data_IF_746816701730
#
_entry.id   IF_746816701730
#
_cell.length_a   1.000
_cell.length_b   1.000
_cell.length_c   1.000
_cell.angle_alpha   90.00
_cell.angle_beta   90.00
_cell.angle_gamma   90.00
#
_symmetry.space_group_name_H-M   'P 1'
#
loop_
_entity.id
_entity.type
_entity.pdbx_description
1 polymer ?
#
# COMPACT_ATOMS: atom_id res chain seq x y z
N UNK A 1 -5.61 4.27 37.13
CA UNK A 1 -6.85 5.29 37.15
C UNK A 1 -7.62 4.02 37.44
N UNK A 2 -8.07 3.61 38.74
CA UNK A 2 -8.96 2.54 38.79
C UNK A 2 -10.74 2.68 38.10
N UNK A 3 -11.35 1.87 37.73
CA UNK A 3 -12.34 1.94 37.41
C UNK A 3 -13.75 2.40 38.55
N UNK A 4 -13.66 2.48 39.59
CA UNK A 4 -13.84 2.54 40.63
C UNK A 4 -14.20 4.07 40.55
N UNK A 5 -12.97 4.79 40.09
CA UNK A 5 -12.48 6.04 40.12
C UNK A 5 -13.68 6.88 39.68
N UNK A 6 -13.62 6.52 37.75
CA UNK A 6 -14.22 6.80 36.87
C UNK A 6 -15.75 6.71 36.86
N UNK A 7 -16.22 5.97 38.05
CA UNK A 7 -17.62 5.71 38.07
C UNK A 7 -18.44 6.67 39.14
N UNK A 8 -17.36 6.94 40.23
CA UNK A 8 -18.27 8.20 41.13
C UNK A 8 -18.29 10.01 40.46
N UNK A 9 -17.46 9.85 39.34
CA UNK A 9 -17.05 11.06 38.31
C UNK A 9 -18.65 11.27 37.82
N UNK A 10 -19.13 9.88 37.54
CA UNK A 10 -20.51 10.02 36.29
C UNK A 10 -21.52 10.03 36.82
N UNK A 11 -21.96 9.76 38.35
CA UNK A 11 -22.85 10.05 39.10
C UNK A 11 -23.66 8.38 39.16
N UNK A 12 -24.56 8.56 40.11
CA UNK A 12 -25.58 7.15 39.68
C UNK A 12 -26.41 6.30 38.85
N UNK A 13 -26.12 7.97 37.86
CA UNK A 13 -27.62 7.61 36.78
C UNK A 13 -26.97 7.57 35.71
N UNK A 14 -25.26 7.40 35.89
CA UNK A 14 -24.90 7.03 34.09
C UNK A 14 -25.16 5.91 33.52
N UNK A 15 -25.95 5.81 32.21
CA UNK A 15 -26.62 5.18 31.54
C UNK A 15 -25.23 4.07 31.30
N UNK A 16 -24.84 2.65 31.24
CA UNK A 16 -24.48 2.02 30.55
C UNK A 16 -24.54 2.12 29.27
N UNK A 17 -22.90 2.28 29.28
CA UNK A 17 -21.87 2.28 27.95
C UNK A 17 -22.75 1.19 26.97
N UNK A 18 -23.44 1.83 26.21
CA UNK A 18 -24.14 0.94 24.77
C UNK A 18 -22.98 0.51 24.34
N UNK A 19 -23.55 -1.05 23.87
CA UNK A 19 -22.12 -1.82 23.61
C UNK A 19 -21.68 -1.60 21.99
N UNK A 20 -20.55 -1.18 21.64
CA UNK A 20 -20.38 -0.72 20.55
C UNK A 20 -21.41 -1.52 19.61
N UNK A 21 -22.09 -0.77 18.53
CA UNK A 21 -23.02 -1.37 17.66
C UNK A 21 -22.40 -2.77 16.65
N UNK A 22 -22.90 -3.33 16.95
CA UNK A 22 -22.40 -4.64 16.02
C UNK A 22 -22.41 -4.78 14.73
N UNK A 23 -23.55 -4.44 14.01
CA UNK A 23 -23.18 -4.09 12.60
C UNK A 23 -22.84 -3.54 11.83
N UNK A 24 -21.72 -4.16 10.69
CA UNK A 24 -20.67 -3.54 10.06
C UNK A 24 -20.94 -2.49 8.95
N UNK A 25 -22.53 -2.26 9.14
CA UNK A 25 -23.18 -1.71 8.04
C UNK A 25 -23.20 -0.41 8.65
N UNK A 26 -23.51 0.14 10.17
CA UNK A 26 -23.86 1.39 10.69
C UNK A 26 -22.47 1.36 11.60
N UNK A 27 -21.85 2.22 11.04
CA UNK A 27 -20.30 2.94 11.74
C UNK A 27 -21.05 3.92 12.95
N UNK A 28 -20.42 4.00 13.94
CA UNK A 28 -21.05 5.19 14.85
C UNK A 28 -20.98 6.04 13.71
N UNK A 29 -21.36 7.61 14.63
CA UNK A 29 -21.41 8.43 13.60
C UNK A 29 -19.70 9.23 13.41
N UNK A 30 -19.16 9.43 14.40
CA UNK A 30 -17.41 9.67 14.41
C UNK A 30 -17.08 8.94 13.71
N UNK A 31 -17.23 7.83 13.13
CA UNK A 31 -16.13 7.22 12.08
C UNK A 31 -17.13 6.67 10.65
N UNK A 32 -18.38 7.80 10.28
CA UNK A 32 -18.43 7.95 9.21
C UNK A 32 -17.54 8.41 8.20
N UNK A 33 -17.07 7.65 6.70
CA UNK A 33 -15.98 7.43 6.51
C UNK A 33 -16.23 7.86 4.67
N UNK A 34 -15.53 8.48 4.16
CA UNK A 34 -15.45 8.52 2.43
C UNK A 34 -14.25 8.47 1.93
N UNK A 35 -14.49 7.03 1.39
CA UNK A 35 -13.22 7.17 0.78
C UNK A 35 -12.79 7.70 -0.59
N UNK A 36 -13.82 8.64 -1.55
CA UNK A 36 -12.89 9.50 -1.90
C UNK A 36 -13.04 11.32 -1.16
N UNK A 37 -13.31 11.02 -0.07
CA UNK A 37 -12.41 12.08 0.61
C UNK A 37 -11.08 12.10 1.14
N UNK A 38 -10.69 10.36 1.30
CA UNK A 38 -9.66 10.12 1.31
C UNK A 38 -8.41 9.94 0.29
N UNK A 39 -9.17 9.88 -0.80
CA UNK A 39 -8.48 9.57 -2.31
C UNK A 39 -8.05 11.03 -2.47
N UNK A 40 -8.48 12.48 -2.27
CA UNK A 40 -8.02 13.68 -2.64
C UNK A 40 -6.88 14.01 -2.38
N UNK A 41 -5.93 12.96 -1.26
CA UNK A 41 -4.79 13.35 -0.83
C UNK A 41 -4.09 12.32 0.03
N UNK A 42 -2.50 12.43 -0.62
CA UNK A 42 -1.83 11.30 0.31
C UNK A 42 -2.02 12.02 1.84
N UNK A 43 -2.23 13.02 2.87
CA UNK A 43 -2.40 13.12 4.08
C UNK A 43 -3.94 12.73 4.40
N UNK A 44 -5.03 12.83 3.45
CA UNK A 44 -6.23 12.27 3.66
C UNK A 44 -6.18 11.14 3.49
N UNK A 45 -5.47 10.36 2.77
CA UNK A 45 -5.62 8.75 2.44
C UNK A 45 -4.58 8.11 3.82
N UNK A 46 -3.71 8.74 4.67
CA UNK A 46 -2.80 8.36 5.79
C UNK A 46 -4.06 8.52 6.80
N UNK A 47 -4.50 9.55 7.39
CA UNK A 47 -5.63 9.74 8.04
C UNK A 47 -6.59 9.06 8.12
N UNK A 48 -7.24 8.52 6.94
CA UNK A 48 -8.02 7.55 6.82
C UNK A 48 -7.15 5.84 6.96
N UNK A 49 -6.47 5.57 6.44
CA UNK A 49 -5.28 4.49 6.94
C UNK A 49 -5.49 4.17 8.12
N UNK A 50 -4.93 5.08 9.40
CA UNK A 50 -4.49 5.47 10.22
C UNK A 50 -6.24 5.17 11.08
N UNK A 51 -7.01 5.78 10.85
CA UNK A 51 -8.25 5.30 11.56
C UNK A 51 -8.93 3.93 11.34
N UNK A 52 -8.86 3.58 10.35
CA UNK A 52 -9.20 1.99 9.49
C UNK A 52 -8.41 0.66 10.93
N UNK A 53 -6.96 1.03 11.32
CA UNK A 53 -6.08 0.56 12.29
C UNK A 53 -6.62 0.75 13.51
N UNK A 54 -7.11 1.68 13.65
CA UNK A 54 -7.94 1.54 14.95
C UNK A 54 -9.33 0.97 15.40
N UNK A 55 -10.06 0.56 14.51
CA UNK A 55 -11.60 0.14 14.43
C UNK A 55 -11.55 -1.58 15.03
N UNK A 56 -12.35 -2.00 15.75
CA UNK A 56 -12.73 -3.27 15.54
C UNK A 56 -12.27 -4.34 14.71
N UNK A 57 -12.51 -5.37 14.60
CA UNK A 57 -11.91 -6.44 13.18
C UNK A 57 -13.04 -6.29 12.73
N UNK A 58 -14.01 -6.70 12.83
CA UNK A 58 -15.00 -6.58 11.99
C UNK A 58 -15.48 -5.54 11.22
N UNK A 59 -15.41 -4.43 12.09
CA UNK A 59 -15.52 -2.77 10.90
C UNK A 59 -14.34 -2.45 9.86
N UNK A 60 -13.60 -3.39 10.48
CA UNK A 60 -11.55 -2.99 9.72
C UNK A 60 -12.22 -3.33 8.31
N UNK A 61 -12.20 -4.86 7.97
CA UNK A 61 -12.78 -5.46 7.30
C UNK A 61 -13.86 -5.03 6.01
N UNK A 62 -14.86 -5.00 6.71
CA UNK A 62 -15.85 -4.20 5.82
C UNK A 62 -15.09 -2.60 5.51
N UNK A 63 -15.05 -1.96 6.29
CA UNK A 63 -14.29 -0.49 5.68
C UNK A 63 -13.06 -0.90 4.33
N UNK A 64 -12.72 -1.49 4.77
CA UNK A 64 -11.04 -2.20 3.70
C UNK A 64 -12.03 -2.82 2.12
N UNK A 65 -12.52 -3.36 2.78
CA UNK A 65 -13.73 -4.15 1.65
C UNK A 65 -14.52 -3.16 0.18
N UNK A 66 -14.79 -2.26 1.44
CA UNK A 66 -15.59 -1.06 0.62
C UNK A 66 -14.57 -0.23 0.00
N UNK A 67 -13.38 0.05 0.13
CA UNK A 67 -12.41 1.06 0.02
C UNK A 67 -11.54 0.29 -0.75
N UNK A 68 -11.63 -1.34 -1.34
CA UNK A 68 -11.08 -2.42 -2.13
C UNK A 68 -11.92 -1.98 -4.10
N UNK A 69 -13.17 -1.89 -3.42
CA UNK A 69 -14.13 -2.04 -3.99
C UNK A 69 -14.15 -0.85 -5.04
N UNK A 70 -13.96 0.27 -4.33
CA UNK A 70 -14.37 1.72 -5.20
C UNK A 70 -12.80 2.40 -5.70
N UNK A 71 -11.77 1.66 -5.81
CA UNK A 71 -10.56 2.27 -5.85
C UNK A 71 -10.21 2.48 -7.45
N UNK A 72 -11.37 1.38 -7.85
CA UNK A 72 -11.01 1.93 -9.48
C UNK A 72 -11.73 3.14 -10.18
N UNK A 73 -12.65 3.46 -9.13
CA UNK A 73 -13.25 4.90 -9.13
C UNK A 73 -12.45 5.98 -8.95
N UNK A 74 -12.04 5.82 -7.84
CA UNK A 74 -11.06 7.12 -7.01
C UNK A 74 -9.39 7.08 -7.31
N UNK A 75 -8.60 6.18 -7.63
CA UNK A 75 -7.15 6.40 -7.06
C UNK A 75 -6.72 5.81 -8.43
N UNK A 76 -7.30 4.72 -9.05
CA UNK A 76 -7.05 4.35 -10.23
C UNK A 76 -6.62 4.94 -11.37
N UNK A 77 -7.63 6.02 -11.99
CA UNK A 77 -7.11 6.59 -13.23
C UNK A 77 -6.01 7.82 -12.78
N UNK A 78 -6.18 8.14 -11.82
CA UNK A 78 -4.65 9.46 -11.58
C UNK A 78 -3.27 8.50 -11.19
N UNK A 79 -3.64 6.88 -10.81
CA UNK A 79 -2.39 6.28 -11.21
C UNK A 79 -1.65 5.41 -12.28
N UNK A 80 -3.01 5.25 -12.96
CA UNK A 80 -2.28 5.20 -14.33
C UNK A 80 -1.59 5.68 -15.36
N UNK A 81 -2.90 7.06 -15.10
CA UNK A 81 -1.54 8.40 -15.86
C UNK A 81 -0.18 8.23 -15.07
N UNK A 82 0.28 8.09 -14.27
CA UNK A 82 1.45 8.55 -13.54
C UNK A 82 2.15 7.44 -14.34
N UNK A 83 1.88 6.20 -14.60
CA UNK A 83 3.14 5.28 -14.50
C UNK A 83 3.38 5.45 -16.44
N UNK A 84 1.96 5.83 -17.08
CA UNK A 84 2.09 6.10 -18.50
C UNK A 84 3.24 7.04 -18.85
N UNK A 85 3.26 8.26 -18.02
CA UNK A 85 3.89 9.54 -17.76
C UNK A 85 4.93 9.14 -17.61
N UNK A 86 5.53 8.40 -16.72
CA UNK A 86 7.07 7.72 -16.56
C UNK A 86 7.30 6.60 -17.60
N UNK A 87 6.03 5.96 -18.65
CA UNK A 87 6.82 5.40 -19.39
C UNK A 87 7.18 6.09 -20.61
N UNK A 88 6.36 7.27 -21.35
CA UNK A 88 6.53 7.39 -21.85
C UNK A 88 7.99 9.00 -22.05
N UNK A 89 8.04 9.37 -21.06
CA UNK A 89 9.51 9.91 -20.25
C UNK A 89 10.98 9.30 -20.55
N UNK A 90 10.61 7.88 -20.13
CA UNK A 90 12.07 6.68 -20.05
C UNK A 90 11.92 6.55 -21.66
N UNK A 91 11.23 6.13 -22.55
CA UNK A 91 10.96 5.79 -24.00
C UNK A 91 11.64 7.15 -25.13
N UNK A 92 10.77 8.18 -24.88
CA UNK A 92 11.62 9.47 -25.64
C UNK A 92 13.38 9.45 -25.22
N UNK A 93 13.75 9.79 -24.00
CA UNK A 93 14.63 9.53 -23.21
C UNK A 93 15.79 8.64 -23.93
N UNK A 94 15.25 7.33 -24.30
CA UNK A 94 15.65 6.10 -24.76
C UNK A 94 16.18 6.21 -26.41
N UNK A 95 15.32 7.04 -27.01
CA UNK A 95 14.85 7.71 -28.42
C UNK A 95 16.53 8.45 -28.85
N UNK A 96 15.82 9.89 -27.52
CA UNK A 96 17.01 10.38 -27.36
C UNK A 96 18.72 10.01 -27.77
N UNK A 97 18.68 9.27 -26.76
CA UNK A 97 20.13 8.50 -26.55
C UNK A 97 20.54 8.20 -27.89
N UNK A 98 19.74 7.40 -28.40
CA UNK A 98 20.09 6.26 -29.61
C UNK A 98 20.38 7.31 -31.08
N UNK A 99 19.23 8.46 -30.78
CA UNK A 99 19.55 9.56 -32.17
C UNK A 99 21.50 10.37 -32.10
N UNK A 100 21.43 10.42 -30.60
CA UNK A 100 22.71 11.39 -30.25
C UNK A 100 23.67 10.77 -29.90
N UNK A 101 23.80 9.58 -29.64
CA UNK A 101 24.84 8.91 -28.78
C UNK A 101 25.29 9.34 -27.78
N UNK A 102 24.58 10.60 -27.02
CA UNK A 102 24.92 11.11 -25.57
C UNK A 102 23.90 10.78 -24.96
N UNK A 103 24.35 10.36 -23.49
CA UNK A 103 23.36 10.26 -22.37
C UNK A 103 22.60 11.06 -22.04
N UNK A 104 21.04 11.02 -22.56
CA UNK A 104 20.19 12.14 -22.45
C UNK A 104 20.79 12.74 -20.66
N UNK A 105 20.68 14.13 -21.05
CA UNK A 105 20.09 14.83 -19.55
C UNK A 105 19.03 14.81 -18.97
N UNK A 106 18.79 13.76 -18.84
CA UNK A 106 17.86 13.49 -18.48
C UNK A 106 17.79 14.19 -16.85
N UNK A 107 17.72 15.42 -16.71
CA UNK A 107 17.09 16.38 -15.96
C UNK A 107 15.91 16.01 -15.66
N UNK A 108 15.25 15.33 -14.97
CA UNK A 108 14.09 14.56 -14.44
C UNK A 108 13.68 15.92 -13.47
N UNK A 109 13.96 16.97 -14.16
CA UNK A 109 13.71 17.97 -12.75
C UNK A 109 11.96 17.92 -12.48
N UNK A 110 11.36 17.44 -12.96
CA UNK A 110 9.62 17.36 -12.81
C UNK A 110 9.37 16.19 -11.26
N UNK A 111 9.39 16.95 -10.16
CA UNK A 111 8.97 16.16 -8.88
C UNK A 111 9.55 15.60 -8.56
N UNK A 112 10.24 14.76 -8.50
CA UNK A 112 11.00 13.80 -7.48
C UNK A 112 10.65 13.92 -6.05
N UNK A 113 10.05 13.07 -5.90
CA UNK A 113 9.23 12.53 -4.57
C UNK A 113 8.00 12.82 -4.41
N UNK A 114 7.05 13.43 -5.50
CA UNK A 114 5.16 13.02 -5.53
C UNK A 114 5.29 11.80 -5.21
N UNK A 115 4.08 11.78 -4.11
CA UNK A 115 3.43 10.34 -3.89
C UNK A 115 2.31 10.91 -4.25
N UNK A 116 1.53 9.30 -4.27
CA UNK A 116 0.21 8.65 -4.53
C UNK A 116 -0.10 7.43 -4.01
N UNK A 117 -1.03 8.06 -3.69
CA UNK A 117 -1.73 6.40 -2.59
C UNK A 117 -2.19 5.41 -3.93
N UNK A 118 -2.07 4.40 -3.39
CA UNK A 118 -2.17 2.88 -4.71
C UNK A 118 -2.88 2.13 -4.43
N UNK A 119 -3.62 2.58 -2.66
CA UNK A 119 -4.92 1.65 -2.34
C UNK A 119 -4.84 1.61 -1.03
N UNK A 120 -5.02 0.16 -0.01
CA UNK A 120 -5.10 0.34 1.20
C UNK A 120 -4.84 -1.13 1.54
N UNK A 121 -3.69 -1.79 2.25
CA UNK A 121 -3.97 -3.29 2.85
C UNK A 121 -5.34 -3.79 2.94
N UNK A 122 -5.12 -4.96 2.41
CA UNK A 122 -6.81 -6.06 2.72
C UNK A 122 -6.80 -6.14 4.35
N UNK A 123 -7.93 -7.20 5.00
CA UNK A 123 -8.27 -7.37 6.21
C UNK A 123 -7.30 -8.72 6.19
N UNK A 124 -7.21 -9.34 5.64
CA UNK A 124 -6.37 -11.06 4.87
C UNK A 124 -4.81 -10.76 5.06
N UNK A 125 -4.48 -9.42 4.52
CA UNK A 125 -3.23 -8.94 4.84
C UNK A 125 -2.57 -8.52 6.04
N UNK A 126 -3.67 -7.72 7.14
CA UNK A 126 -3.52 -7.44 8.24
C UNK A 126 -3.20 -8.34 9.29
N UNK A 127 -4.31 -9.70 9.02
CA UNK A 127 -4.70 -10.76 9.95
C UNK A 127 -3.29 -11.88 9.70
N UNK A 128 -2.33 -11.68 8.55
CA UNK A 128 -1.09 -12.59 7.92
C UNK A 128 -0.32 -11.53 9.21
N UNK A 129 -0.23 -10.37 8.93
CA UNK A 129 0.79 -9.33 9.95
C UNK A 129 0.71 -9.54 11.34
N UNK A 130 -0.54 -9.51 11.53
CA UNK A 130 -0.43 -9.74 13.25
C UNK A 130 0.22 -10.77 14.18
N UNK A 131 0.57 -12.13 13.47
CA UNK A 131 1.30 -13.50 13.73
C UNK A 131 2.71 -12.99 13.47
N UNK A 132 3.59 -13.99 14.44
CA UNK A 132 4.87 -13.85 14.17
C UNK A 132 4.74 -14.85 13.04
N UNK A 133 5.77 -15.21 11.97
CA UNK A 133 6.04 -15.96 10.73
C UNK A 133 7.37 -16.71 11.47
N UNK A 134 7.27 -18.23 11.25
CA UNK A 134 8.46 -19.04 11.81
C UNK A 134 8.99 -19.46 9.89
N UNK A 135 10.08 -19.65 9.52
CA UNK A 135 10.73 -20.14 8.85
C UNK A 135 11.93 -21.02 9.45
N UNK A 136 12.59 -22.21 8.93
CA UNK A 136 12.99 -23.16 9.60
C UNK A 136 14.42 -23.01 10.30
N UNK A 137 15.08 -21.42 10.17
CA UNK A 137 15.96 -20.41 10.94
C UNK A 137 16.10 -19.32 11.13
N UNK A 138 15.09 -19.02 11.13
CA UNK A 138 14.11 -17.47 11.35
C UNK A 138 13.24 -17.37 12.09
N UNK A 139 12.82 -16.45 13.09
CA UNK A 139 11.14 -16.44 13.27
C UNK A 139 11.25 -14.59 12.80
N UNK A 140 10.46 -14.24 12.16
CA UNK A 140 10.15 -12.68 11.89
C UNK A 140 8.59 -12.26 13.34
N UNK A 141 9.02 -11.13 14.31
CA UNK A 141 8.12 -11.07 15.24
C UNK A 141 6.69 -10.41 14.28
N UNK A 142 5.80 -10.48 15.00
CA UNK A 142 4.41 -9.71 14.50
C UNK A 142 4.45 -8.67 14.30
N UNK A 143 3.74 -7.72 13.29
CA UNK A 143 3.82 -6.22 12.29
C UNK A 143 2.80 -5.72 12.23
N UNK A 144 2.39 -5.08 13.48
CA UNK A 144 1.03 -4.54 12.86
C UNK A 144 1.47 -2.56 12.51
N UNK A 145 0.77 -2.76 11.09
CA UNK A 145 1.52 -0.87 10.13
C UNK A 145 0.28 -0.19 11.06
N UNK A 146 0.96 0.94 11.17
CA UNK A 146 0.25 2.34 12.01
C UNK A 146 -0.51 2.69 10.83
N UNK A 147 -0.57 2.28 9.79
CA UNK A 147 -1.51 2.88 8.65
C UNK A 147 -1.83 1.76 7.46
N UNK A 148 -3.42 1.59 6.84
CA UNK A 148 -3.37 0.38 6.18
C UNK A 148 -3.04 1.02 4.74
N UNK A 149 -2.71 2.17 4.68
CA UNK A 149 -2.18 3.14 3.44
C UNK A 149 -1.28 2.23 2.63
N UNK A 150 -1.26 2.02 1.46
CA UNK A 150 0.01 1.73 0.72
C UNK A 150 0.36 2.66 -0.28
N UNK A 151 1.39 3.21 -0.64
CA UNK A 151 1.64 4.42 -1.55
C UNK A 151 2.64 3.94 -2.46
N UNK A 152 2.97 5.38 -3.42
CA UNK A 152 4.79 4.83 -3.94
C UNK A 152 4.77 5.96 -4.57
N UNK A 153 6.13 6.25 -4.74
CA UNK A 153 6.65 7.80 -5.33
C UNK A 153 6.74 7.75 -7.16
N UNK A 154 6.29 8.73 -7.26
CA UNK A 154 6.83 8.87 -9.02
C UNK A 154 8.55 8.45 -8.85
N UNK A 155 9.33 8.45 -8.10
CA UNK A 155 10.72 8.42 -7.86
C UNK A 155 10.87 6.57 -8.15
N UNK A 156 10.02 5.76 -7.16
CA UNK A 156 10.05 4.27 -7.07
C UNK A 156 9.39 3.88 -8.65
N UNK A 157 8.67 4.66 -9.23
CA UNK A 157 8.14 4.08 -10.37
C UNK A 157 9.22 3.90 -11.92
N UNK A 158 10.28 5.35 -11.82
CA UNK A 158 10.75 5.33 -12.46
C UNK A 158 12.18 4.54 -12.38
N UNK A 159 12.47 4.03 -11.03
CA UNK A 159 13.58 3.48 -10.49
C UNK A 159 12.95 1.54 -10.92
N UNK A 160 11.64 1.11 -10.58
CA UNK A 160 11.20 0.23 -11.40
C UNK A 160 11.24 -0.47 -12.49
N UNK A 161 11.17 1.01 -13.34
CA UNK A 161 11.08 0.53 -14.80
C UNK A 161 12.48 0.66 -15.69
N UNK A 162 13.42 1.64 -14.59
CA UNK A 162 14.83 1.50 -15.48
C UNK A 162 15.50 0.29 -15.00
N UNK A 163 15.38 0.05 -13.75
CA UNK A 163 16.25 -2.09 -13.48
C UNK A 163 15.24 -2.99 -14.42
N UNK A 164 14.31 -2.84 -14.79
CA UNK A 164 13.42 -3.63 -15.53
C UNK A 164 14.32 -4.24 -16.53
N UNK A 165 15.46 -4.26 -16.77
CA UNK A 165 16.06 -4.86 -17.95
C UNK A 165 16.07 -6.23 -18.62
N UNK A 166 14.90 -6.15 -19.82
CA UNK A 166 14.29 -7.00 -20.82
C UNK A 166 13.10 -7.06 -20.35
N UNK A 167 12.18 -6.85 -19.06
CA UNK A 167 11.52 -6.93 -18.82
C UNK A 167 10.25 -5.43 -18.30
N UNK A 168 10.78 -4.32 -19.17
CA UNK A 168 9.99 -3.43 -18.87
C UNK A 168 8.45 -2.90 -19.21
N UNK A 169 7.89 -3.65 -20.28
CA UNK A 169 6.84 -3.77 -20.11
C UNK A 169 5.92 -4.74 -19.40
N UNK A 170 6.35 -5.72 -18.91
CA UNK A 170 5.59 -6.34 -17.84
C UNK A 170 5.89 -5.50 -16.57
N UNK A 171 6.77 -4.83 -16.50
CA UNK A 171 6.93 -4.02 -14.87
C UNK A 171 5.55 -3.13 -15.23
N UNK A 172 5.92 -2.37 -16.53
CA UNK A 172 4.96 -1.34 -16.44
C UNK A 172 3.38 -1.76 -16.46
N UNK A 173 2.95 -3.01 -17.22
CA UNK A 173 1.65 -3.41 -16.76
C UNK A 173 1.17 -3.79 -15.65
N UNK A 174 2.32 -4.70 -14.95
CA UNK A 174 2.54 -4.53 -13.28
C UNK A 174 2.23 -3.47 -12.41
N UNK A 175 2.73 -2.24 -13.02
CA UNK A 175 2.20 -1.05 -12.21
C UNK A 175 0.96 -0.23 -12.35
N UNK A 176 0.79 -0.36 -13.49
CA UNK A 176 -0.67 0.03 -14.16
C UNK A 176 -1.79 -0.91 -13.20
N UNK A 177 -1.38 -2.16 -13.28
CA UNK A 177 -2.57 -2.75 -12.57
C UNK A 177 -2.26 -3.14 -10.78
N UNK A 178 -1.49 -2.77 -10.44
CA UNK A 178 -1.08 -2.72 -9.23
C UNK A 178 -1.89 -2.48 -7.81
N UNK A 179 -2.89 -1.42 -7.89
CA UNK A 179 -3.78 -0.60 -7.13
C UNK A 179 -5.30 -2.27 -7.21
N UNK A 180 -4.64 -3.02 -8.34
CA UNK A 180 -6.07 -4.50 -8.21
C UNK A 180 -5.35 -5.66 -7.92
N UNK A 181 -4.32 -6.22 -8.42
CA UNK A 181 -3.68 -7.19 -7.91
C UNK A 181 -2.92 -7.56 -6.71
N UNK A 182 -2.57 -6.49 -5.99
CA UNK A 182 -2.00 -6.68 -4.73
C UNK A 182 -3.29 -7.09 -3.54
N UNK A 183 -4.64 -7.18 -4.14
CA UNK A 183 -5.79 -7.53 -3.87
C UNK A 183 -6.52 -8.64 -4.07
N UNK A 184 -5.54 -9.28 -4.60
CA UNK A 184 -6.34 -10.72 -5.30
C UNK A 184 -5.78 -11.78 -4.86
N UNK A 185 -6.67 -12.80 -4.61
CA UNK A 185 -6.44 -13.75 -4.02
C UNK A 185 -5.69 -14.45 -4.31
N UNK A 186 -5.02 -14.82 -5.72
CA UNK A 186 -3.79 -15.11 -6.16
C UNK A 186 -2.34 -14.69 -6.37
N UNK A 187 -2.58 -13.00 -5.41
CA UNK A 187 -1.28 -12.74 -4.82
C UNK A 187 -0.53 -13.40 -3.86
N UNK A 188 0.48 -13.95 -4.03
CA UNK A 188 1.21 -14.77 -2.29
C UNK A 188 1.70 -13.48 -1.47
N UNK A 189 1.48 -13.75 -0.63
CA UNK A 189 2.39 -12.80 0.31
C UNK A 189 3.46 -13.61 0.63
N UNK A 190 4.96 -12.60 0.85
CA UNK A 190 5.71 -13.08 1.39
C UNK A 190 6.34 -12.32 2.22
N UNK A 191 7.59 -12.82 3.19
CA UNK A 191 8.03 -11.40 4.43
C UNK A 191 9.11 -11.72 4.29
N UNK A 192 10.13 -10.96 4.42
CA UNK A 192 11.41 -10.80 4.32
C UNK A 192 11.68 -9.56 5.21
N UNK A 193 12.67 -10.04 6.45
CA UNK A 193 12.82 -8.87 7.33
C UNK A 193 11.68 -7.27 7.30
N UNK A 194 12.38 -6.19 7.23
CA UNK A 194 11.56 -4.89 7.27
C UNK A 194 10.82 -5.11 6.24
N UNK A 195 10.46 -5.98 4.90
CA UNK A 195 9.99 -5.77 3.50
C UNK A 195 8.79 -6.61 3.82
N UNK A 196 7.79 -6.11 2.82
CA UNK A 196 6.48 -7.60 2.33
C UNK A 196 6.63 -7.65 0.94
N UNK A 197 6.05 -8.20 0.48
CA UNK A 197 6.16 -9.04 -1.22
C UNK A 197 5.31 -9.43 -1.51
N UNK A 198 4.64 -8.73 -2.24
CA UNK A 198 3.28 -9.07 -3.26
C UNK A 198 3.97 -9.36 -4.51
N UNK A 199 3.51 -11.00 -4.62
CA UNK A 199 4.04 -11.70 -5.66
C UNK A 199 3.21 -12.75 -6.52
N UNK A 200 3.06 -12.14 -7.66
CA UNK A 200 2.31 -12.72 -8.70
C UNK A 200 2.84 -13.82 -10.01
N UNK A 201 2.10 -14.59 -9.99
CA UNK A 201 3.08 -15.46 -10.86
C UNK A 201 3.06 -14.95 -12.60
N UNK A 202 3.56 -15.18 -13.27
CA UNK A 202 3.65 -14.95 -14.96
C UNK A 202 3.32 -16.47 -15.48
N UNK A 203 3.13 -16.54 -16.59
CA UNK A 203 2.48 -17.43 -17.45
C UNK A 203 4.13 -18.13 -17.28
N UNK A 204 5.14 -17.76 -17.84
CA UNK A 204 6.53 -18.32 -17.89
C UNK A 204 7.54 -19.12 -16.41
N UNK A 205 6.09 -18.61 -15.42
CA UNK A 205 6.71 -19.53 -14.13
C UNK A 205 7.87 -18.47 -13.32
N UNK A 206 7.77 -17.24 -14.06
CA UNK A 206 8.42 -16.35 -13.31
C UNK A 206 7.37 -15.61 -12.56
N UNK A 207 8.07 -15.05 -11.48
CA UNK A 207 7.16 -13.71 -10.53
C UNK A 207 7.19 -12.07 -11.04
N UNK A 208 6.16 -11.52 -10.62
CA UNK A 208 6.20 -9.77 -10.70
C UNK A 208 5.89 -9.73 -9.26
N UNK A 209 7.16 -9.38 -8.34
CA UNK A 209 7.00 -9.02 -7.10
C UNK A 209 7.09 -7.19 -6.75
N UNK A 210 6.06 -6.64 -6.36
CA UNK A 210 6.03 -5.52 -5.83
C UNK A 210 6.83 -5.85 -4.30
N UNK A 211 7.62 -4.93 -3.74
CA UNK A 211 8.71 -5.04 -2.93
C UNK A 211 8.00 -3.74 -1.90
N UNK A 212 7.45 -4.08 -0.62
CA UNK A 212 6.75 -2.87 -0.12
C UNK A 212 7.75 -2.62 1.41
N UNK A 213 7.86 -1.40 2.06
CA UNK A 213 8.58 -1.55 3.05
C UNK A 213 7.55 -0.76 3.78
N UNK A 214 7.47 -1.14 5.35
CA UNK A 214 5.93 -0.68 6.36
C UNK A 214 6.50 0.78 7.71
N UNK A 215 5.71 0.86 7.74
CA UNK A 215 5.94 2.30 8.57
C UNK A 215 7.23 3.04 7.97
N UNK A 216 7.05 3.58 6.58
CA UNK A 216 8.52 4.41 6.63
C UNK A 216 7.80 5.64 6.00
N UNK A 217 8.89 6.73 6.36
CA UNK A 217 8.49 8.16 5.91
C UNK A 217 9.58 8.29 4.51
N UNK A 218 9.23 8.64 3.76
CA UNK A 218 9.99 8.29 2.55
C UNK A 218 11.54 9.79 2.68
N UNK A 219 12.12 9.16 2.56
CA UNK A 219 13.61 10.32 2.94
C UNK A 219 13.62 11.50 1.35
N UNK A 220 13.03 10.92 0.52
CA UNK A 220 12.90 12.13 -0.51
C UNK A 220 11.38 12.15 -1.54
N UNK A 221 10.79 12.31 -0.33
CA UNK A 221 9.05 12.26 -0.68
C UNK A 221 8.93 14.60 -0.18
N UNK A 222 8.65 14.88 -0.84
CA UNK A 222 7.49 15.94 -0.79
C UNK A 222 6.77 15.84 0.40
N UNK A 223 5.92 14.80 0.94
CA UNK A 223 5.35 14.65 1.67
C UNK A 223 6.07 13.29 2.58
N UNK A 224 5.59 14.16 4.41
CA UNK A 224 5.92 13.16 5.34
C UNK A 224 4.98 12.55 5.36
N UNK A 225 4.25 11.70 5.16
CA UNK A 225 3.16 10.56 5.57
C UNK A 225 3.86 9.23 5.76
N UNK A 226 3.69 9.10 6.79
CA UNK A 226 4.07 7.72 7.34
C UNK A 226 2.86 6.60 7.07
N UNK A 227 3.25 5.34 6.24
CA UNK A 227 2.51 4.23 5.52
C UNK A 227 3.39 3.25 5.22
N UNK A 228 2.64 2.49 4.08
CA UNK A 228 3.52 1.29 3.12
C UNK A 228 3.76 1.68 2.25
N UNK A 229 5.17 1.69 1.72
CA UNK A 229 5.74 2.18 0.58
C UNK A 229 5.95 1.21 -0.16
N UNK A 230 5.09 0.86 -1.28
CA UNK A 230 6.19 -0.24 -2.97
C UNK A 230 7.30 0.83 -2.99
N UNK A 231 8.70 0.30 -2.75
CA UNK A 231 9.88 0.64 -2.58
C UNK A 231 10.24 0.55 -4.74
N UNK A 232 9.85 -0.84 -5.01
CA UNK A 232 10.35 -0.99 -6.44
C UNK A 232 9.04 -2.75 -7.05
N UNK A 233 9.59 -2.69 -8.27
CA UNK A 233 8.62 -3.99 -9.19
C UNK A 233 9.65 -4.78 -9.20
N UNK A 234 10.06 -5.65 -9.12
CA UNK A 234 10.59 -6.77 -10.07
C UNK A 234 10.27 -8.06 -10.80
N UNK A 235 11.17 -8.93 -11.44
CA UNK A 235 10.45 -9.77 -12.18
C UNK A 235 11.45 -10.93 -11.51
N UNK A 236 11.41 -11.60 -10.94
CA UNK A 236 12.00 -12.92 -10.21
C UNK A 236 12.14 -14.56 -11.25
N UNK A 237 12.52 -15.13 -11.00
CA UNK A 237 12.47 -16.89 -11.41
C UNK A 237 11.96 -17.56 -10.58
N UNK A 238 12.03 -17.44 -9.04
CA UNK A 238 11.56 -17.69 -8.06
C UNK A 238 11.68 -17.28 -6.84
N UNK A 239 10.86 -17.35 -5.43
CA UNK A 239 10.55 -16.49 -4.71
C UNK A 239 10.75 -16.72 -3.12
N UNK A 240 12.42 -16.18 -2.45
CA UNK A 240 12.39 -17.54 -0.85
C UNK A 240 12.56 -16.81 0.11
N UNK A 241 11.39 -15.84 -0.01
CA UNK A 241 11.13 -15.18 0.99
C UNK A 241 10.11 -16.08 2.13
N UNK A 242 9.52 -15.84 3.42
CA UNK A 242 8.57 -16.54 4.40
C UNK A 242 6.96 -16.35 3.53
N UNK A 243 6.43 -17.29 3.09
CA UNK A 243 5.39 -17.23 2.82
C UNK A 243 3.87 -16.73 4.20
N UNK A 244 3.65 -15.80 4.00
CA UNK A 244 2.17 -15.32 5.18
C UNK A 244 0.92 -15.96 4.56
N UNK A 245 0.36 -17.06 4.71
CA UNK A 245 -0.74 -17.95 4.49
C UNK A 245 -2.06 -16.78 4.68
#
# INVERSE_FOLDING_TARGET
MSEARLRALRGDNAQPDEPPPTDPNDPPPEWAYHIGKASRSMAAAERFGQKVMQLPPAWRKAVLDDAQGRIVEWFKPTWTGRVQRAWDEIEAASAEQMLTGRKPKVNVTRVIGHASPIGFLTQRTLDALDKPVRATRMELPAMVPDSALISMTDHQIYHALREAKGDRDVIRRALESLPDWIRMDDTQLYREQDTLHFARPLPDGRYVVAVLRWNEVPNKGKEKVTGNWVITLKVVKGFSGIRVR
#
